data_IF_368982424022
#
_entry.id   IF_368982424022
#
_cell.length_a   1.000
_cell.length_b   1.000
_cell.length_c   1.000
_cell.angle_alpha   90.00
_cell.angle_beta   90.00
_cell.angle_gamma   90.00
#
_symmetry.space_group_name_H-M   'P 1'
#
loop_
_entity.id
_entity.type
_entity.pdbx_description
1 polymer ?
#
# COMPACT_ATOMS: atom_id res chain seq x y z
N UNK A 1 24.16 -6.15 35.00
CA UNK A 1 22.76 -5.74 34.12
C UNK A 1 22.03 -6.39 33.10
N UNK A 2 21.41 -7.07 33.47
CA UNK A 2 20.79 -7.87 31.93
C UNK A 2 19.45 -6.35 31.44
N UNK A 3 20.01 -6.10 29.67
CA UNK A 3 18.82 -5.78 29.32
C UNK A 3 17.82 -6.92 29.06
N UNK A 4 16.91 -6.18 29.79
CA UNK A 4 15.12 -7.38 29.43
C UNK A 4 14.52 -6.43 28.12
N UNK A 5 15.04 -7.36 26.85
CA UNK A 5 14.22 -7.03 25.84
C UNK A 5 12.50 -7.03 25.96
N UNK A 6 12.08 -6.00 26.03
CA UNK A 6 10.69 -5.86 26.03
C UNK A 6 10.14 -6.49 24.52
N UNK A 7 9.81 -7.70 24.60
CA UNK A 7 9.48 -8.28 23.59
C UNK A 7 7.45 -6.98 22.96
N UNK A 8 8.30 -6.48 22.00
CA UNK A 8 6.91 -5.69 21.28
C UNK A 8 5.53 -6.38 20.74
N UNK A 9 5.08 -6.48 21.66
CA UNK A 9 3.56 -7.09 21.85
C UNK A 9 2.59 -5.88 20.85
N UNK A 10 1.92 -6.75 19.88
CA UNK A 10 1.45 -5.52 19.23
C UNK A 10 -0.29 -6.64 18.80
N UNK A 11 -1.34 -6.06 18.41
CA UNK A 11 -2.53 -6.46 18.20
C UNK A 11 -2.80 -6.78 16.63
N UNK A 12 -3.34 -7.68 16.31
CA UNK A 12 -4.06 -7.98 14.66
C UNK A 12 -5.56 -7.32 14.65
N UNK A 13 -5.60 -7.16 13.95
CA UNK A 13 -5.25 -6.60 12.45
C UNK A 13 -4.66 -5.49 12.68
N UNK A 14 -3.35 -5.56 12.31
CA UNK A 14 -2.35 -4.28 12.04
C UNK A 14 -3.14 -3.08 11.14
N UNK A 15 -3.47 -3.44 9.87
CA UNK A 15 -4.86 -2.51 9.57
C UNK A 15 -5.82 -3.13 9.49
N UNK A 16 -6.86 -2.35 10.42
CA UNK A 16 -8.46 -3.09 10.25
C UNK A 16 -9.20 -2.78 9.21
N UNK A 17 -10.33 -3.82 8.61
CA UNK A 17 -11.41 -2.76 7.93
C UNK A 17 -10.96 -3.44 6.38
N UNK A 18 -11.61 -2.54 5.23
CA UNK A 18 -11.42 -2.97 4.27
C UNK A 18 -9.75 -2.72 3.05
N UNK A 19 -8.90 -3.63 3.94
CA UNK A 19 -7.79 -3.23 3.01
C UNK A 19 -7.25 -4.94 2.62
N UNK A 20 -7.91 -5.51 1.36
CA UNK A 20 -7.50 -6.24 0.73
C UNK A 20 -6.26 -6.39 -0.14
N UNK A 21 -5.70 -7.77 -0.18
CA UNK A 21 -4.40 -7.73 -1.36
C UNK A 21 -3.17 -7.17 -0.96
N UNK A 22 -2.74 -6.85 0.49
CA UNK A 22 -1.42 -6.19 0.79
C UNK A 22 -0.10 -6.35 -0.07
N UNK A 23 0.80 -5.47 -0.23
CA UNK A 23 2.06 -5.56 -1.13
C UNK A 23 2.93 -4.31 -0.29
N UNK A 24 3.91 -4.72 0.11
CA UNK A 24 4.73 -4.82 0.83
C UNK A 24 6.16 -3.91 0.30
N UNK A 25 6.73 -3.06 0.33
CA UNK A 25 8.31 -2.88 -0.25
C UNK A 25 8.75 -1.82 0.69
N UNK A 26 9.84 -2.11 0.77
CA UNK A 26 11.10 -1.08 1.97
C UNK A 26 11.65 0.33 0.75
N UNK A 27 11.94 1.32 1.42
CA UNK A 27 12.77 2.27 1.04
C UNK A 27 13.76 1.83 1.88
N UNK A 28 15.02 1.28 1.43
CA UNK A 28 16.10 0.96 2.53
C UNK A 28 16.44 2.02 3.20
N UNK A 29 17.02 2.71 4.59
CA UNK A 29 17.93 3.68 4.84
C UNK A 29 18.76 4.02 4.69
N UNK A 30 19.68 5.52 4.81
CA UNK A 30 20.58 6.15 4.56
C UNK A 30 21.06 6.30 5.44
N UNK A 31 22.26 7.20 5.23
CA UNK A 31 22.30 7.84 6.27
C UNK A 31 21.98 8.73 6.99
N UNK A 32 21.31 9.31 6.27
CA UNK A 32 19.81 11.26 6.47
C UNK A 32 18.46 10.12 6.87
N UNK A 33 18.56 8.86 7.15
CA UNK A 33 17.24 8.68 7.22
C UNK A 33 16.82 7.50 6.96
N UNK A 34 16.09 7.05 7.95
CA UNK A 34 15.58 5.28 8.68
C UNK A 34 14.75 4.88 7.55
N UNK A 35 14.98 3.55 7.59
CA UNK A 35 14.38 2.79 6.67
C UNK A 35 12.39 2.89 6.73
N UNK A 36 11.63 3.14 5.71
CA UNK A 36 10.50 3.08 5.25
C UNK A 36 9.71 2.68 4.43
N UNK A 37 8.92 1.69 5.30
CA UNK A 37 7.80 0.68 4.68
C UNK A 37 6.81 1.26 4.06
N UNK A 38 6.11 0.92 2.61
CA UNK A 38 5.45 1.37 2.17
C UNK A 38 4.44 -0.01 1.94
N UNK A 39 2.89 -0.09 1.71
CA UNK A 39 2.22 -0.70 1.67
C UNK A 39 0.86 -0.27 0.70
N UNK A 40 0.48 -1.30 -0.59
CA UNK A 40 -0.58 -0.92 -1.38
C UNK A 40 -1.69 -2.09 -0.97
N UNK A 41 -3.21 -1.58 -0.96
CA UNK A 41 -3.67 -2.44 -1.32
C UNK A 41 -5.39 -2.36 -1.90
N UNK A 42 -5.81 -3.47 -3.00
CA UNK A 42 -6.91 -3.24 -3.73
C UNK A 42 -7.84 -2.61 -2.92
N UNK A 43 -8.44 -1.32 -4.50
CA UNK A 43 -9.44 -0.60 -3.58
C UNK A 43 -11.27 -1.30 -4.79
N UNK A 44 -10.53 -2.51 -5.98
CA UNK A 44 -12.09 -2.86 -5.97
C UNK A 44 -12.71 -1.55 -7.03
N UNK A 45 -13.92 -0.91 -7.54
CA UNK A 45 -14.48 -0.16 -7.85
C UNK A 45 -14.59 1.05 -7.00
N UNK A 46 -14.22 1.35 -6.14
CA UNK A 46 -13.83 2.62 -4.93
C UNK A 46 -12.61 3.59 -5.75
N UNK A 47 -12.64 4.61 -5.77
CA UNK A 47 -12.14 6.11 -6.12
C UNK A 47 -11.98 6.71 -4.90
N UNK A 48 -10.63 7.14 -5.18
CA UNK A 48 -9.46 7.19 -5.79
C UNK A 48 -8.84 5.66 -5.23
N UNK A 49 -8.36 5.14 -6.31
CA UNK A 49 -7.89 3.63 -6.17
C UNK A 49 -6.32 3.40 -6.30
N UNK A 50 -6.21 2.18 -5.07
CA UNK A 50 -5.35 1.36 -4.97
C UNK A 50 -4.59 2.45 -3.46
N UNK A 51 -5.09 2.55 -2.41
CA UNK A 51 -4.39 2.78 -1.49
C UNK A 51 -3.08 3.04 -0.92
N UNK A 52 -2.16 3.45 -0.65
CA UNK A 52 -1.09 3.74 -0.11
C UNK A 52 -0.32 4.16 0.89
N UNK A 53 -0.68 3.12 2.30
CA UNK A 53 0.33 3.23 3.58
C UNK A 53 1.80 3.63 3.40
N UNK A 54 2.53 4.35 4.69
CA UNK A 54 3.45 4.26 5.07
C UNK A 54 4.10 3.87 6.56
N UNK A 55 4.67 3.22 7.08
CA UNK A 55 5.03 2.99 8.25
C UNK A 55 6.94 2.78 8.34
N UNK A 56 7.28 3.27 9.86
CA UNK A 56 8.70 2.77 9.93
C UNK A 56 9.05 1.93 11.00
N UNK A 57 7.74 1.08 11.00
CA UNK A 57 7.85 -0.28 12.25
C UNK A 57 6.90 -1.65 12.36
N UNK A 58 5.84 -1.22 10.59
CA UNK A 58 5.46 -2.75 10.32
C UNK A 58 3.86 -2.73 10.92
N UNK A 59 4.07 -2.18 12.01
CA UNK A 59 2.71 -2.35 12.72
C UNK A 59 1.68 -0.83 12.75
N UNK A 60 2.38 0.75 12.85
CA UNK A 60 1.63 0.97 12.86
C UNK A 60 1.65 2.01 11.60
N UNK A 61 0.58 2.08 10.60
CA UNK A 61 0.13 2.24 9.32
C UNK A 61 -0.46 3.95 9.18
N UNK A 62 0.25 4.22 8.48
CA UNK A 62 -0.36 5.99 8.28
C UNK A 62 -0.76 5.84 6.44
N UNK A 63 -2.39 5.88 5.80
CA UNK A 63 -2.60 6.12 5.09
C UNK A 63 -2.06 7.75 4.20
N UNK A 64 -1.27 7.39 2.97
CA UNK A 64 -0.73 8.89 2.78
C UNK A 64 -1.23 9.22 1.41
N UNK A 65 -1.51 8.54 0.79
CA UNK A 65 -2.90 8.37 -0.41
C UNK A 65 -3.03 7.61 -1.32
N UNK A 66 -3.48 7.44 -2.70
CA UNK A 66 -3.78 6.14 -3.22
C UNK A 66 -3.42 6.70 -5.01
N UNK A 67 -2.61 5.68 -5.90
CA UNK A 67 -2.00 5.21 -6.98
C UNK A 67 -2.88 6.34 -7.91
N UNK A 68 -4.18 5.52 -7.91
CA UNK A 68 -5.13 5.78 -9.32
C UNK A 68 -5.86 7.11 -8.45
N UNK A 69 -5.37 8.37 -9.04
CA UNK A 69 -5.93 9.32 -8.46
C UNK A 69 -7.36 9.84 -9.69
N UNK A 70 -6.27 9.68 -11.08
CA UNK A 70 -7.16 10.33 -12.21
C UNK A 70 -8.28 9.33 -13.23
N UNK A 71 -9.16 9.56 -13.98
CA UNK A 71 -10.27 8.85 -14.55
C UNK A 71 -8.95 8.19 -15.82
N UNK A 72 -7.99 8.80 -16.25
CA UNK A 72 -7.06 8.67 -17.28
C UNK A 72 -6.78 7.25 -16.96
N UNK A 73 -6.53 6.82 -15.50
CA UNK A 73 -5.54 5.96 -14.83
C UNK A 73 -6.31 4.84 -14.70
N UNK A 74 -7.62 5.07 -14.39
CA UNK A 74 -8.56 3.46 -14.23
C UNK A 74 -10.10 4.48 -14.52
N UNK A 75 -11.06 4.07 -15.40
CA UNK A 75 -12.36 4.18 -15.84
C UNK A 75 -13.49 3.21 -15.01
N UNK A 76 -14.16 3.28 -13.62
CA UNK A 76 -14.91 3.10 -12.86
C UNK A 76 -16.56 3.53 -13.18
N UNK A 77 -16.78 4.04 -13.86
CA UNK A 77 -18.42 4.70 -14.25
C UNK A 77 -19.20 3.39 -14.51
N UNK A 78 -18.82 2.08 -14.61
CA UNK A 78 -19.87 1.67 -14.82
C UNK A 78 -19.56 -0.10 -14.72
N UNK A 79 -18.03 -0.17 -13.74
CA UNK A 79 -17.55 -1.48 -13.04
C UNK A 79 -18.99 -2.23 -12.01
N UNK A 80 -19.07 -3.09 -12.41
CA UNK A 80 -20.20 -3.99 -10.89
C UNK A 80 -19.27 -4.18 -9.71
N UNK A 81 -19.78 -4.03 -8.87
CA UNK A 81 -19.63 -4.97 -7.38
C UNK A 81 -18.36 -5.50 -7.01
N UNK A 82 -17.08 -4.80 -7.05
CA UNK A 82 -16.27 -6.66 -6.81
C UNK A 82 -15.10 -6.29 -7.95
N UNK A 83 -15.66 -5.78 -8.92
CA UNK A 83 -14.45 -5.22 -10.06
C UNK A 83 -14.06 -3.68 -10.24
N UNK A 84 -13.14 -3.64 -11.24
CA UNK A 84 -12.00 -2.03 -11.27
C UNK A 84 -10.67 -2.57 -10.77
N UNK A 85 -10.44 -2.32 -9.92
CA UNK A 85 -8.66 -2.25 -9.28
C UNK A 85 -7.95 -3.85 -8.25
N UNK A 86 -7.90 -4.60 -9.19
CA UNK A 86 -7.93 -6.05 -8.17
C UNK A 86 -6.64 -6.10 -7.76
N UNK A 87 -5.89 -6.88 -6.84
CA UNK A 87 -4.64 -7.07 -6.11
C UNK A 87 -3.16 -6.41 -7.14
N UNK A 88 -2.68 -5.81 -6.32
CA UNK A 88 -1.79 -4.76 -6.73
C UNK A 88 -0.42 -5.25 -6.67
N UNK A 89 0.82 -4.44 -6.81
CA UNK A 89 2.23 -5.36 -6.97
C UNK A 89 2.63 -3.72 -6.52
N UNK A 90 3.37 -3.40 -5.44
CA UNK A 90 4.09 -2.43 -5.17
C UNK A 90 5.55 -2.70 -4.93
N UNK A 91 6.70 -1.68 -5.71
CA UNK A 91 7.85 -2.55 -5.83
C UNK A 91 8.99 -1.01 -5.54
N UNK A 92 9.84 -0.86 -5.29
CA UNK A 92 10.94 0.60 -5.17
C UNK A 92 12.14 0.22 -6.50
N UNK A 93 12.42 1.14 -6.60
CA UNK A 93 13.24 1.31 -7.98
C UNK A 93 14.17 2.07 -7.46
N UNK A 94 15.48 1.61 -6.69
CA UNK A 94 16.41 2.84 -6.22
C UNK A 94 17.35 3.67 -7.42
N UNK A 95 17.43 3.11 -8.30
CA UNK A 95 18.07 3.97 -9.21
C UNK A 95 17.44 5.64 -9.73
N UNK A 96 15.89 4.94 -9.63
CA UNK A 96 15.28 6.00 -9.96
C UNK A 96 14.60 7.32 -8.70
N UNK A 97 14.89 6.30 -7.43
CA UNK A 97 14.04 6.95 -6.31
C UNK A 97 12.41 6.84 -6.24
N UNK A 98 12.03 5.87 -6.74
CA UNK A 98 10.41 5.89 -7.05
C UNK A 98 9.64 4.64 -6.89
N UNK A 99 8.57 4.90 -6.73
CA UNK A 99 7.70 3.96 -6.47
C UNK A 99 7.08 3.17 -7.74
N UNK A 100 6.72 1.68 -8.13
CA UNK A 100 6.24 1.45 -9.55
C UNK A 100 5.25 0.32 -9.28
N UNK A 101 3.93 1.01 -9.30
CA UNK A 101 2.63 0.45 -8.50
C UNK A 101 1.97 -0.21 -10.02
N UNK A 102 1.97 -1.68 -10.07
CA UNK A 102 1.49 -2.35 -10.79
C UNK A 102 -0.38 -2.42 -10.83
N UNK A 103 -1.27 -3.04 -11.05
CA UNK A 103 -2.51 -3.63 -10.83
C UNK A 103 -3.51 -4.38 -11.86
N UNK A 104 -3.98 -5.42 -11.67
CA UNK A 104 -4.86 -5.86 -12.56
C UNK A 104 -5.72 -5.17 -12.43
N UNK A 105 -6.70 -4.36 -13.34
CA UNK A 105 -7.81 -4.12 -13.66
C UNK A 105 -8.66 -4.52 -14.76
N UNK A 106 -10.08 -4.84 -14.11
CA UNK A 106 -11.30 -4.79 -15.05
C UNK A 106 -12.03 -3.66 -15.69
N UNK A 107 -11.89 -3.36 -16.47
CA UNK A 107 -12.71 -2.03 -17.35
C UNK A 107 -13.84 -2.63 -17.51
N UNK A 108 -15.45 -1.65 -17.29
CA UNK A 108 -16.57 -2.22 -17.97
C UNK A 108 -16.20 -1.87 -19.61
N UNK A 109 -16.62 -3.02 -19.65
CA UNK A 109 -16.86 -3.30 -21.54
C UNK A 109 -18.09 -2.87 -21.49
#
# INVERSE_FOLDING_TARGET
>A
MTTQEDEAVFLNPVIPGFNPDPTVCIVPATESSPATYFLSTSTFEYFPGCAIYTSTDLINWKLIGHALTRKSQIELRTVEPGAGSWASTLRYRPREKRMAQESSAHDAT
#
